data_IF_588750873233
#
_entry.id   IF_588750873233
#
_cell.length_a   1.000
_cell.length_b   1.000
_cell.length_c   1.000
_cell.angle_alpha   90.00
_cell.angle_beta   90.00
_cell.angle_gamma   90.00
#
_symmetry.space_group_name_H-M   'P 1'
#
loop_
_entity.id
_entity.type
_entity.pdbx_description
1 polymer ?
#
# COMPACT_ATOMS: atom_id res chain seq x y z
N UNK A 1 14.44 -12.17 -17.01
CA UNK A 1 13.47 -12.09 -16.06
C UNK A 1 12.44 -11.76 -17.45
N UNK A 2 11.54 -12.59 -17.93
CA UNK A 2 10.29 -12.03 -18.65
C UNK A 2 9.14 -11.02 -18.18
N UNK A 3 9.22 -9.84 -18.58
CA UNK A 3 8.28 -9.10 -17.59
C UNK A 3 6.66 -9.31 -18.43
N UNK A 4 5.60 -9.74 -17.88
CA UNK A 4 4.26 -9.88 -18.79
C UNK A 4 3.56 -8.82 -17.41
N UNK A 5 3.03 -7.97 -18.43
CA UNK A 5 1.47 -7.39 -17.93
C UNK A 5 0.86 -7.64 -17.81
N UNK A 6 0.10 -7.58 -16.81
CA UNK A 6 -1.73 -8.14 -16.55
C UNK A 6 -2.35 -7.38 -16.03
N UNK A 7 -3.28 -6.42 -17.36
CA UNK A 7 -3.86 -5.41 -17.25
C UNK A 7 -4.71 -5.95 -15.90
N UNK A 8 -5.02 -5.06 -14.90
CA UNK A 8 -5.83 -5.30 -13.75
C UNK A 8 -6.34 -4.01 -13.15
N UNK A 9 -7.99 -3.68 -12.53
CA UNK A 9 -8.47 -3.00 -11.59
C UNK A 9 -8.59 -2.87 -10.67
N UNK A 10 -8.78 -1.87 -9.61
CA UNK A 10 -9.15 -2.01 -8.44
C UNK A 10 -10.57 -2.33 -7.56
N UNK A 11 -11.13 -1.51 -8.91
CA UNK A 11 -12.78 -2.18 -8.93
C UNK A 11 -13.23 -3.04 -8.96
N UNK A 12 -12.38 -3.97 -9.48
CA UNK A 12 -12.98 -5.75 -9.09
C UNK A 12 -12.36 -6.32 -8.19
N UNK A 13 -11.49 -5.60 -7.15
CA UNK A 13 -10.75 -6.63 -6.06
C UNK A 13 -9.44 -6.90 -6.93
N UNK A 14 -9.00 -6.88 -7.74
CA UNK A 14 -8.00 -7.71 -8.94
C UNK A 14 -8.36 -8.58 -9.24
N UNK A 15 -9.94 -9.11 -9.16
CA UNK A 15 -10.18 -10.54 -9.53
C UNK A 15 -9.36 -11.26 -10.84
N UNK A 16 -9.48 -10.16 -11.88
CA UNK A 16 -8.17 -10.48 -13.08
C UNK A 16 -7.12 -10.81 -13.16
N UNK A 17 -6.30 -10.52 -11.96
CA UNK A 17 -4.92 -10.71 -11.92
C UNK A 17 -5.09 -12.21 -10.64
N UNK A 18 -5.78 -12.24 -10.10
CA UNK A 18 -5.98 -13.21 -9.33
C UNK A 18 -6.32 -14.41 -10.06
N UNK A 19 -7.12 -14.09 -11.26
CA UNK A 19 -7.26 -15.69 -11.99
C UNK A 19 -6.02 -16.45 -12.75
N UNK A 20 -5.57 -14.76 -13.15
CA UNK A 20 -4.24 -15.13 -13.79
C UNK A 20 -3.79 -16.12 -12.86
N UNK A 21 -3.03 -15.67 -11.61
CA UNK A 21 -2.32 -16.42 -11.04
C UNK A 21 -2.98 -17.33 -10.98
N UNK A 22 -4.01 -17.94 -10.31
CA UNK A 22 -4.71 -19.31 -10.73
C UNK A 22 -4.22 -20.21 -11.44
N UNK A 23 -4.80 -19.57 -12.73
CA UNK A 23 -4.63 -20.43 -14.30
C UNK A 23 -3.18 -20.91 -14.32
N UNK A 24 -1.88 -19.99 -13.85
CA UNK A 24 -0.76 -20.37 -13.87
C UNK A 24 -0.74 -21.39 -12.92
N UNK A 25 -0.67 -21.36 -11.68
CA UNK A 25 -0.31 -21.87 -10.95
C UNK A 25 -0.78 -23.15 -11.30
N UNK A 26 -2.13 -23.84 -12.13
CA UNK A 26 -2.70 -24.99 -12.12
C UNK A 26 -2.00 -25.42 -13.31
N UNK A 27 -1.41 -24.74 -14.37
CA UNK A 27 -1.31 -25.42 -15.49
C UNK A 27 -0.14 -25.88 -15.50
N UNK A 28 1.45 -25.53 -14.56
CA UNK A 28 2.54 -25.79 -14.05
C UNK A 28 2.60 -26.35 -12.57
N UNK A 29 1.88 -27.70 -12.34
CA UNK A 29 1.90 -27.99 -11.30
C UNK A 29 2.98 -29.31 -10.68
N UNK A 30 4.27 -29.04 -10.80
CA UNK A 30 5.48 -29.36 -10.70
C UNK A 30 5.73 -30.78 -12.00
N UNK A 31 6.79 -29.78 -12.94
CA UNK A 31 7.69 -31.42 -13.27
C UNK A 31 8.71 -31.47 -12.26
N UNK A 32 8.93 -32.77 -11.88
CA UNK A 32 9.38 -33.28 -10.57
C UNK A 32 11.15 -33.55 -11.09
N UNK A 33 11.77 -33.68 -10.33
CA UNK A 33 11.97 -33.14 -8.97
C UNK A 33 12.00 -31.54 -8.58
N UNK A 34 11.50 -30.97 -7.81
CA UNK A 34 10.86 -29.31 -7.73
C UNK A 34 11.77 -27.87 -6.87
N UNK A 35 12.23 -27.00 -7.59
CA UNK A 35 12.32 -25.83 -7.50
C UNK A 35 10.89 -25.83 -7.66
N UNK A 36 9.77 -25.71 -6.54
CA UNK A 36 8.73 -25.38 -7.00
C UNK A 36 9.34 -23.50 -6.65
N UNK A 37 8.27 -22.87 -7.89
CA UNK A 37 8.74 -21.86 -7.90
C UNK A 37 8.15 -20.75 -6.88
N UNK A 38 9.02 -19.67 -6.76
CA UNK A 38 9.08 -18.69 -5.29
C UNK A 38 7.98 -17.71 -5.89
N UNK A 39 6.30 -17.65 -4.93
CA UNK A 39 5.65 -16.62 -5.29
C UNK A 39 6.26 -15.41 -4.53
N UNK A 40 6.47 -14.47 -4.70
CA UNK A 40 6.64 -12.98 -4.12
C UNK A 40 5.10 -12.18 -4.38
N UNK A 41 4.15 -11.65 -3.70
CA UNK A 41 3.18 -10.59 -4.12
C UNK A 41 3.54 -8.97 -3.64
N UNK A 42 3.94 -8.31 -4.11
CA UNK A 42 4.53 -6.60 -3.94
C UNK A 42 3.23 -6.13 -4.15
N UNK A 43 2.50 -5.73 -3.22
CA UNK A 43 0.90 -4.37 -2.66
C UNK A 43 1.50 -3.18 -2.47
N UNK A 44 2.25 -2.29 -3.78
CA UNK A 44 2.82 -1.09 -3.27
C UNK A 44 2.06 -0.06 -4.06
N UNK A 45 1.18 0.76 -3.24
CA UNK A 45 0.52 2.19 -3.27
C UNK A 45 -0.89 2.15 -4.07
N UNK A 46 -1.27 0.59 -3.26
CA UNK A 46 -2.44 0.39 -4.40
C UNK A 46 -3.56 -0.24 -3.34
N UNK A 47 -3.33 -0.41 -2.51
CA UNK A 47 -4.55 -1.37 -1.64
C UNK A 47 -5.59 -0.45 -1.46
N UNK A 48 -4.97 0.77 -1.05
CA UNK A 48 -6.31 1.87 -0.64
C UNK A 48 -7.02 2.20 -1.90
N UNK A 49 -6.93 1.82 -2.45
CA UNK A 49 -7.93 2.12 -4.15
C UNK A 49 -9.04 0.56 -3.53
N UNK A 50 -8.63 -0.59 -3.52
CA UNK A 50 -9.80 -1.18 -3.27
C UNK A 50 -10.89 -1.06 -2.29
N UNK A 51 -12.64 -0.80 -2.53
CA UNK A 51 -13.28 -0.72 -1.49
C UNK A 51 -13.19 -1.31 -0.27
N UNK A 52 -13.21 0.41 0.75
CA UNK A 52 -13.83 -0.05 2.23
C UNK A 52 -15.31 -0.72 2.74
N UNK A 53 -15.60 -0.99 3.73
CA UNK A 53 -16.50 -1.43 4.22
C UNK A 53 -17.52 -0.08 4.33
N UNK A 54 -17.27 0.73 4.09
CA UNK A 54 -18.35 1.96 3.96
C UNK A 54 -19.29 1.91 2.51
N UNK A 55 -18.40 1.01 1.52
CA UNK A 55 -19.54 0.23 0.60
C UNK A 55 -20.54 -0.89 0.74
N UNK A 56 -19.70 -1.70 1.78
CA UNK A 56 -20.40 -2.79 1.82
C UNK A 56 -21.80 -2.80 2.19
N UNK A 57 -22.75 -3.62 1.71
CA UNK A 57 -23.44 -3.81 2.49
C UNK A 57 -23.32 -5.04 3.95
N UNK A 58 -24.53 -5.04 4.88
CA UNK A 58 -24.44 -5.71 6.53
C UNK A 58 -23.94 -7.32 5.86
N UNK A 59 -24.25 -7.53 4.96
CA UNK A 59 -24.53 -9.34 4.18
C UNK A 59 -23.24 -9.65 3.52
N UNK A 60 -21.97 -8.14 3.01
CA UNK A 60 -20.87 -9.12 2.36
C UNK A 60 -19.61 -8.37 3.04
N UNK A 61 -18.76 -9.76 2.69
CA UNK A 61 -17.36 -9.38 3.23
C UNK A 61 -16.83 -8.21 2.90
N UNK A 62 -15.72 -7.95 3.60
CA UNK A 62 -14.88 -6.21 3.35
C UNK A 62 -14.29 -7.15 1.93
N UNK A 63 -14.15 -6.39 0.65
CA UNK A 63 -13.47 -6.60 -0.26
C UNK A 63 -11.69 -6.51 -0.02
N UNK A 64 -11.31 -6.04 0.59
CA UNK A 64 -10.35 -5.96 1.14
C UNK A 64 -9.97 -7.08 1.76
N UNK A 65 -10.54 -7.55 2.52
CA UNK A 65 -10.38 -8.75 3.06
C UNK A 65 -10.73 -10.27 2.11
N UNK A 66 -11.57 -9.99 1.37
CA UNK A 66 -11.80 -10.79 0.34
C UNK A 66 -10.55 -11.17 -0.70
N UNK A 67 -9.84 -10.09 -0.60
CA UNK A 67 -8.48 -9.66 -1.78
C UNK A 67 -7.24 -10.67 -0.96
N UNK A 68 -7.49 -10.36 0.08
CA UNK A 68 -6.28 -10.59 1.48
C UNK A 68 -6.58 -12.06 1.23
N UNK A 69 -7.69 -12.83 1.65
CA UNK A 69 -8.11 -14.16 1.32
C UNK A 69 -7.53 -15.03 -0.06
N UNK A 70 -7.55 -14.14 -1.02
CA UNK A 70 -7.62 -14.35 -2.24
C UNK A 70 -5.99 -14.95 -2.48
N UNK A 71 -5.37 -13.73 -1.90
CA UNK A 71 -3.82 -13.48 -2.06
C UNK A 71 -3.23 -14.88 -1.40
N UNK A 72 -4.13 -15.43 -0.07
CA UNK A 72 -3.12 -16.53 0.77
C UNK A 72 -3.66 -17.63 -0.21
N UNK A 73 -4.39 -17.91 -0.67
CA UNK A 73 -4.97 -19.15 -1.41
C UNK A 73 -4.15 -19.58 -2.39
N UNK A 74 -2.93 -18.51 -2.83
CA UNK A 74 -2.07 -18.61 -3.75
C UNK A 74 -1.22 -19.28 -3.05
N UNK A 75 -1.11 -19.58 -1.59
CA UNK A 75 0.19 -19.85 -1.08
C UNK A 75 1.66 -19.08 -1.07
N UNK A 76 1.84 -17.46 -1.21
CA UNK A 76 2.52 -16.89 -1.67
C UNK A 76 3.83 -17.18 -0.56
N UNK A 77 5.18 -17.05 -1.12
CA UNK A 77 6.59 -17.60 -0.32
C UNK A 77 6.17 -15.76 0.63
N UNK A 78 6.02 -14.79 0.11
CA UNK A 78 6.56 -13.91 0.76
C UNK A 78 4.84 -12.75 -0.12
N UNK A 79 4.88 -11.88 1.08
CA UNK A 79 3.45 -10.78 0.32
C UNK A 79 4.46 -9.27 1.08
N UNK A 80 4.65 -8.62 0.63
CA UNK A 80 5.20 -7.03 0.68
C UNK A 80 3.87 -6.11 0.77
N UNK A 81 3.51 -5.13 1.44
CA UNK A 81 2.27 -4.40 1.84
C UNK A 81 3.20 -3.08 1.81
N UNK A 82 3.02 -1.92 0.97
CA UNK A 82 3.73 -0.64 1.38
C UNK A 82 2.40 0.37 0.80
N UNK A 83 1.96 0.95 1.72
CA UNK A 83 0.95 2.06 1.50
C UNK A 83 1.36 3.35 2.21
N UNK A 84 0.25 3.98 2.52
CA UNK A 84 0.24 5.27 3.07
C UNK A 84 -0.33 5.21 4.39
N UNK A 85 -0.01 5.67 5.66
CA UNK A 85 0.18 5.79 7.44
C UNK A 85 -0.62 7.01 7.26
N UNK A 86 -2.08 6.82 6.53
CA UNK A 86 -3.17 7.88 7.17
C UNK A 86 -4.44 6.90 7.45
N UNK A 87 -5.40 7.99 7.95
CA UNK A 87 -6.58 7.31 8.50
C UNK A 87 -7.78 8.00 7.32
N UNK A 88 -7.88 7.71 6.01
CA UNK A 88 -8.91 8.24 5.28
C UNK A 88 -10.41 7.57 5.14
N UNK A 89 -11.15 6.75 5.42
CA UNK A 89 -11.66 6.16 5.44
C UNK A 89 -12.94 6.78 5.89
N UNK A 90 -13.13 7.19 6.93
CA UNK A 90 -13.86 7.71 8.47
C UNK A 90 -15.64 8.46 7.51
N UNK A 91 -16.57 7.86 7.78
CA UNK A 91 -17.52 8.25 6.94
C UNK A 91 -18.29 9.68 7.30
N UNK A 92 -17.27 10.19 8.05
CA UNK A 92 -18.11 11.54 8.95
C UNK A 92 -16.88 12.72 7.56
N UNK A 93 -17.35 13.78 7.21
CA UNK A 93 -16.19 14.87 6.89
C UNK A 93 -15.23 15.72 7.55
N UNK A 94 -15.93 15.83 8.55
CA UNK A 94 -14.91 16.87 9.56
C UNK A 94 -14.14 15.76 10.42
N UNK A 95 -14.21 14.31 10.18
CA UNK A 95 -13.02 13.91 10.66
C UNK A 95 -11.69 13.43 9.28
N UNK A 96 -12.40 13.00 8.21
CA UNK A 96 -11.83 12.90 7.00
C UNK A 96 -10.67 14.60 6.68
N UNK A 97 -11.51 15.43 7.07
CA UNK A 97 -10.95 17.14 6.58
C UNK A 97 -9.58 16.69 7.57
N UNK A 98 -10.11 16.59 8.73
CA UNK A 98 -8.84 16.45 9.99
C UNK A 98 -7.11 15.72 9.41
N UNK A 99 -8.20 14.56 9.42
CA UNK A 99 -6.90 13.18 8.53
C UNK A 99 -6.04 14.21 7.59
N UNK A 100 -6.31 14.46 6.64
CA UNK A 100 -6.50 15.18 5.31
C UNK A 100 -5.77 16.29 5.31
N UNK A 101 -6.03 17.47 6.51
CA UNK A 101 -5.07 18.36 6.58
C UNK A 101 -3.48 17.89 7.43
N UNK A 102 -3.48 17.46 8.31
CA UNK A 102 -3.28 16.55 9.26
C UNK A 102 -1.58 15.22 8.76
N UNK A 103 -2.16 15.09 6.88
CA UNK A 103 -1.38 14.26 6.21
C UNK A 103 -0.65 14.98 4.94
N UNK A 104 -1.61 15.73 4.04
CA UNK A 104 -1.42 16.06 3.10
C UNK A 104 -0.54 17.32 3.40
N UNK A 105 -0.29 18.29 4.30
CA UNK A 105 0.98 19.28 3.92
C UNK A 105 2.10 18.34 3.49
N UNK A 106 2.42 17.06 4.20
CA UNK A 106 3.61 16.60 4.19
C UNK A 106 4.35 16.68 2.28
N UNK A 107 3.33 16.02 1.62
CA UNK A 107 3.91 15.92 0.69
C UNK A 107 3.90 17.28 -0.40
N UNK A 108 3.43 18.55 0.00
CA UNK A 108 4.12 19.88 -0.65
C UNK A 108 5.33 20.37 -0.43
N UNK A 109 5.47 19.86 1.58
CA UNK A 109 6.59 20.68 2.05
C UNK A 109 7.67 19.98 1.84
N UNK A 110 7.75 18.21 1.13
CA UNK A 110 8.61 17.62 1.00
C UNK A 110 8.90 18.08 -0.57
N UNK A 111 7.82 18.22 -1.46
CA UNK A 111 8.36 18.37 -2.99
C UNK A 111 9.34 20.06 -2.44
N UNK A 112 8.55 21.02 -1.83
CA UNK A 112 9.61 22.35 -1.54
C UNK A 112 10.52 22.30 -1.27
N UNK A 113 11.22 20.58 -0.58
CA UNK A 113 12.71 20.59 -0.10
C UNK A 113 13.37 20.45 -1.07
N UNK A 114 12.89 19.45 -2.26
CA UNK A 114 13.79 18.96 -3.43
C UNK A 114 13.89 19.62 -4.65
N UNK A 115 12.69 19.80 -4.79
CA UNK A 115 11.71 20.79 -6.40
C UNK A 115 11.82 22.39 -6.72
N UNK A 116 12.74 22.53 -7.73
CA UNK A 116 12.84 24.02 -7.71
C UNK A 116 11.41 24.91 -7.99
N UNK A 117 10.82 26.43 -7.36
CA UNK A 117 9.65 26.52 -6.97
C UNK A 117 8.84 27.15 -8.53
N UNK A 118 10.04 27.54 -9.25
CA UNK A 118 9.99 28.57 -10.51
C UNK A 118 10.05 27.33 -11.58
N UNK A 119 9.41 27.11 -12.51
CA UNK A 119 9.59 26.52 -13.86
C UNK A 119 9.42 24.67 -13.27
N UNK A 120 9.79 24.30 -12.46
CA UNK A 120 9.30 22.87 -12.36
C UNK A 120 8.13 22.50 -12.77
N UNK A 121 8.39 22.09 -13.80
CA UNK A 121 6.73 20.57 -14.75
C UNK A 121 6.25 19.91 -13.89
N UNK A 122 7.33 19.26 -13.21
CA UNK A 122 7.60 17.96 -11.94
C UNK A 122 6.96 18.14 -11.52
N UNK A 123 7.10 19.23 -10.26
CA UNK A 123 6.25 20.01 -8.94
C UNK A 123 4.95 20.29 -9.61
N UNK A 124 4.63 20.70 -10.78
CA UNK A 124 3.04 20.82 -11.34
C UNK A 124 2.48 19.88 -11.42
N UNK A 125 2.44 18.81 -11.90
CA UNK A 125 1.98 17.32 -12.13
C UNK A 125 1.98 16.95 -10.52
N UNK A 126 3.08 16.65 -9.88
CA UNK A 126 2.87 16.18 -8.41
C UNK A 126 2.03 16.58 -7.38
N UNK A 127 2.15 18.07 -7.35
CA UNK A 127 1.02 19.07 -6.98
C UNK A 127 -0.13 18.82 -7.41
N UNK A 128 -0.35 18.86 -8.31
CA UNK A 128 -1.83 18.46 -9.30
C UNK A 128 -2.07 17.13 -8.79
N UNK A 129 -1.55 16.06 -8.92
CA UNK A 129 -1.80 14.67 -8.17
C UNK A 129 -2.74 14.65 -6.84
N UNK A 130 -1.58 15.29 -5.79
CA UNK A 130 -1.89 15.33 -4.79
C UNK A 130 -3.26 16.32 -4.52
N UNK A 131 -3.47 17.59 -5.22
CA UNK A 131 -5.03 18.20 -5.26
C UNK A 131 -6.05 17.45 -5.68
N UNK A 132 -5.87 16.53 -6.67
CA UNK A 132 -7.22 15.88 -7.08
C UNK A 132 -7.21 14.91 -5.75
N UNK A 133 -6.26 14.12 -5.32
CA UNK A 133 -6.24 13.11 -3.94
C UNK A 133 -7.41 14.57 -2.79
N UNK A 134 -6.77 14.82 -2.40
CA UNK A 134 -7.46 16.10 -1.82
C UNK A 134 -9.09 16.05 -1.73
N UNK A 135 -9.32 16.31 -3.23
CA UNK A 135 -10.72 16.75 -4.05
C UNK A 135 -11.28 15.36 -3.68
N UNK A 136 -10.78 14.25 -3.80
CA UNK A 136 -11.39 13.03 -4.07
C UNK A 136 -11.57 12.54 -2.64
N UNK A 137 -11.01 12.85 -1.57
CA UNK A 137 -11.05 12.45 0.03
C UNK A 137 -12.41 13.57 0.75
N UNK A 138 -12.63 14.70 0.09
CA UNK A 138 -13.15 15.55 0.79
C UNK A 138 -14.43 15.60 0.04
N UNK A 139 -14.59 16.16 -1.25
CA UNK A 139 -15.77 16.78 -2.14
C UNK A 139 -16.55 15.30 -2.39
N UNK A 140 -15.86 13.68 -3.06
CA UNK A 140 -16.58 12.85 -3.38
C UNK A 140 -17.39 11.90 -2.28
N UNK A 141 -18.24 11.02 -2.57
CA UNK A 141 -19.04 10.17 -1.35
C UNK A 141 -18.66 8.87 -2.24
N UNK A 142 -19.57 7.40 -1.69
CA UNK A 142 -20.04 6.62 -2.42
C UNK A 142 -18.57 5.64 -3.30
N UNK A 143 -19.29 5.37 -4.31
CA UNK A 143 -17.97 5.23 -5.43
C UNK A 143 -17.06 5.91 -5.81
N UNK A 144 -17.53 7.17 -6.07
CA UNK A 144 -16.81 8.36 -6.58
C UNK A 144 -15.91 8.64 -5.69
N UNK A 145 -16.06 8.22 -4.22
CA UNK A 145 -14.64 8.44 -3.25
C UNK A 145 -13.91 7.20 -3.40
N UNK A 146 -12.33 7.06 -4.24
CA UNK A 146 -11.53 5.98 -4.12
C UNK A 146 -10.17 5.98 -3.20
N UNK A 147 -10.03 7.74 -2.88
CA UNK A 147 -8.89 7.82 -2.07
C UNK A 147 -9.18 7.29 -0.90
N UNK A 148 -9.18 5.82 -0.05
CA UNK A 148 -9.78 5.14 0.79
C UNK A 148 -8.61 4.89 1.76
N UNK A 149 -7.09 5.58 2.25
CA UNK A 149 -6.18 5.04 2.61
C UNK A 149 -6.59 4.64 4.08
N UNK A 150 -5.92 3.30 4.82
CA UNK A 150 -5.79 3.38 5.97
C UNK A 150 -4.30 3.00 6.61
N UNK A 151 -4.76 3.75 7.59
CA UNK A 151 -3.12 3.60 8.69
C UNK A 151 -2.82 2.17 8.90
N UNK A 152 -1.65 1.96 8.67
CA UNK A 152 -0.89 0.68 9.45
C UNK A 152 -1.35 -0.35 9.97
N UNK A 153 -1.75 -0.12 11.69
CA UNK A 153 -2.08 -0.69 12.23
C UNK A 153 -3.62 -1.96 11.78
N UNK A 154 -4.08 -0.85 10.91
CA UNK A 154 -5.61 -1.90 10.01
C UNK A 154 -4.83 -2.78 9.41
N UNK A 155 -4.07 -2.45 8.36
CA UNK A 155 -3.51 -3.16 7.19
C UNK A 155 -2.77 -4.90 8.34
N UNK A 156 -2.05 -4.13 9.56
CA UNK A 156 -1.36 -5.19 9.95
C UNK A 156 -2.92 -6.32 10.91
N UNK A 157 -4.04 -5.72 11.03
CA UNK A 157 -4.78 -6.21 11.63
C UNK A 157 -5.74 -7.32 10.71
N UNK A 158 -5.97 -6.71 9.48
CA UNK A 158 -6.11 -7.55 7.80
C UNK A 158 -5.35 -8.05 7.69
N UNK A 159 -3.99 -8.11 7.72
CA UNK A 159 -2.95 -9.30 7.53
C UNK A 159 -3.17 -10.84 8.43
N UNK A 160 -3.03 -10.85 9.61
CA UNK A 160 -3.60 -11.56 10.78
C UNK A 160 -4.75 -11.87 10.45
N UNK A 161 -5.54 -11.46 10.12
CA UNK A 161 -7.19 -12.29 9.81
C UNK A 161 -7.40 -12.53 9.15
N UNK A 162 -6.35 -12.65 8.02
CA UNK A 162 -6.37 -13.56 6.69
C UNK A 162 -5.33 -14.58 6.66
N UNK A 163 -4.79 -15.19 7.75
CA UNK A 163 -4.07 -15.34 8.28
C UNK A 163 -2.37 -15.99 7.96
N UNK A 164 -1.76 -14.70 7.64
CA UNK A 164 -0.58 -14.31 7.56
C UNK A 164 0.24 -13.83 9.01
N UNK A 165 1.75 -14.07 9.16
CA UNK A 165 2.24 -13.71 10.36
C UNK A 165 3.36 -13.16 9.46
N UNK A 166 3.64 -12.10 10.75
CA UNK A 166 4.63 -11.07 10.09
C UNK A 166 5.69 -11.53 9.33
N UNK A 167 6.52 -10.99 8.87
CA UNK A 167 8.13 -11.04 8.40
C UNK A 167 9.59 -10.28 8.87
N UNK A 168 10.24 -10.48 8.98
CA UNK A 168 11.14 -8.83 10.15
C UNK A 168 11.78 -8.65 8.32
N UNK A 169 12.43 -7.05 8.33
CA UNK A 169 13.04 -6.86 7.16
C UNK A 169 14.53 -7.34 7.36
N UNK A 170 15.27 -7.84 6.64
CA UNK A 170 16.86 -8.17 6.95
C UNK A 170 17.58 -6.67 7.47
N UNK A 171 18.47 -6.77 8.68
CA UNK A 171 18.61 -5.57 9.19
C UNK A 171 20.41 -5.00 8.30
N UNK A 172 20.42 -5.75 7.33
CA UNK A 172 21.41 -5.30 6.38
C UNK A 172 20.67 -4.13 5.65
N UNK A 173 18.98 -4.52 4.66
CA UNK A 173 18.23 -4.01 4.01
C UNK A 173 18.17 -2.76 4.67
N UNK A 174 17.99 -2.60 5.67
CA UNK A 174 17.37 -1.40 6.87
C UNK A 174 18.13 -0.59 7.10
N UNK A 175 19.68 -1.04 7.32
CA UNK A 175 20.73 0.43 7.36
C UNK A 175 21.30 0.76 6.26
N UNK A 176 20.92 -0.16 4.93
CA UNK A 176 21.09 0.43 3.56
C UNK A 176 20.45 1.89 2.98
N UNK A 177 18.64 1.15 3.58
CA UNK A 177 17.72 2.14 3.46
C UNK A 177 18.25 3.69 4.27
N UNK A 178 18.40 3.21 5.73
CA UNK A 178 18.81 4.70 6.68
C UNK A 178 19.77 5.17 6.15
N UNK A 179 21.20 4.64 5.37
CA UNK A 179 22.33 5.58 4.98
C UNK A 179 21.81 6.20 3.34
N UNK A 180 21.06 5.68 2.91
CA UNK A 180 20.92 6.31 1.65
C UNK A 180 19.97 7.22 2.15
N UNK A 181 18.97 7.75 3.17
CA UNK A 181 17.97 8.94 3.37
C UNK A 181 19.02 9.87 4.42
N UNK A 182 19.61 9.24 5.05
CA UNK A 182 20.86 9.82 5.56
C UNK A 182 21.80 10.87 4.90
N UNK A 183 22.34 10.06 3.65
CA UNK A 183 23.36 10.86 2.78
C UNK A 183 22.35 12.05 1.39
N UNK A 184 21.33 11.31 1.16
CA UNK A 184 20.53 12.25 0.22
C UNK A 184 19.01 12.79 0.12
N UNK A 185 18.69 12.61 1.61
CA UNK A 185 16.97 12.95 1.54
C UNK A 185 17.04 13.35 2.65
N UNK A 186 17.64 14.85 3.50
CA UNK A 186 17.22 15.65 4.01
C UNK A 186 16.03 16.08 4.61
N UNK A 187 15.62 15.52 5.41
CA UNK A 187 13.90 15.52 6.43
C UNK A 187 13.18 14.27 6.31
N UNK A 188 13.49 13.47 5.47
CA UNK A 188 13.52 12.21 5.65
C UNK A 188 14.10 11.28 6.81
N UNK A 189 12.97 10.40 6.55
CA UNK A 189 14.22 9.49 8.00
C UNK A 189 12.99 7.88 8.04
N UNK A 190 14.00 6.93 8.38
CA UNK A 190 12.84 5.53 8.78
C UNK A 190 12.91 5.50 10.24
N UNK A 191 11.78 4.69 10.86
CA UNK A 191 11.17 4.47 11.70
C UNK A 191 11.15 2.88 11.76
N UNK A 192 11.41 2.23 12.87
CA UNK A 192 11.27 0.84 13.10
C UNK A 192 10.29 0.96 14.04
N UNK A 193 9.03 0.44 13.66
CA UNK A 193 7.95 0.13 14.92
C UNK A 193 8.02 -1.39 15.20
N UNK A 194 6.92 -2.00 16.27
CA UNK A 194 6.83 -3.18 16.28
C UNK A 194 6.65 -3.84 15.53
N UNK A 195 6.73 -5.19 15.62
CA UNK A 195 7.23 -6.33 15.10
C UNK A 195 7.74 -5.96 13.51
N UNK A 196 8.88 -5.23 13.64
CA UNK A 196 10.21 -5.19 12.73
C UNK A 196 9.41 -4.37 11.18
N UNK A 197 7.97 -3.57 11.45
CA UNK A 197 7.73 -3.31 10.91
C UNK A 197 8.62 -1.54 10.38
N UNK A 198 8.50 -1.41 9.03
CA UNK A 198 8.92 -0.15 8.74
C UNK A 198 8.48 1.03 8.87
N UNK A 199 8.37 2.50 9.18
CA UNK A 199 7.88 3.37 8.52
C UNK A 199 8.72 4.39 7.99
N UNK A 200 8.49 4.82 6.83
CA UNK A 200 9.15 6.22 6.23
C UNK A 200 8.40 7.65 6.68
N UNK A 201 9.17 8.48 7.12
CA UNK A 201 8.84 9.38 7.73
C UNK A 201 9.46 11.10 7.18
N UNK A 202 8.42 12.40 6.93
CA UNK A 202 9.12 13.31 7.02
C UNK A 202 9.20 14.15 7.93
N UNK A 203 10.07 14.99 8.51
CA UNK A 203 10.31 15.51 9.66
C UNK A 203 9.63 14.94 10.56
N UNK A 204 10.04 13.65 11.01
CA UNK A 204 9.37 13.22 12.04
C UNK A 204 7.83 12.52 11.68
N UNK A 205 6.98 12.87 11.20
CA UNK A 205 5.64 12.07 10.50
C UNK A 205 5.64 11.21 9.74
N UNK A 206 4.53 10.12 10.38
CA UNK A 206 4.56 8.76 9.53
C UNK A 206 4.08 9.21 7.84
N UNK A 207 4.54 8.98 6.78
CA UNK A 207 4.00 9.01 5.47
C UNK A 207 3.46 7.65 5.01
N UNK A 208 4.47 6.68 5.16
CA UNK A 208 4.27 5.22 3.91
C UNK A 208 5.19 4.42 4.95
N UNK A 209 4.14 3.56 5.31
CA UNK A 209 4.58 1.95 6.03
C UNK A 209 5.02 1.00 4.86
N UNK A 210 5.74 -0.17 5.33
CA UNK A 210 6.39 -1.28 4.45
C UNK A 210 6.20 -2.39 5.71
N UNK A 211 5.70 -3.34 4.86
CA UNK A 211 5.52 -4.84 6.03
C UNK A 211 5.88 -5.85 5.28
N UNK A 212 6.17 -6.82 5.48
CA UNK A 212 6.41 -8.31 4.96
C UNK A 212 5.67 -9.39 5.92
N UNK A 213 5.62 -10.13 5.17
CA UNK A 213 4.61 -11.17 5.46
C UNK A 213 4.76 -12.24 4.76
N UNK A 214 4.06 -13.65 5.86
CA UNK A 214 4.30 -14.98 5.02
C UNK A 214 2.95 -15.95 5.68
N UNK A 215 2.56 -16.72 4.83
CA UNK A 215 1.57 -17.87 5.12
C UNK A 215 1.86 -18.22 6.99
N UNK A 216 0.56 -17.58 7.55
CA UNK A 216 1.10 -18.66 8.89
C UNK A 216 0.60 -20.35 8.37
#
# INVERSE_FOLDING_TARGET
MEFRVIPSTHSDGFSTLIDHLRIHHLLYPEATPPAAEALVINCHMMLHYIEDESTATIASPSPRDAFLKSIRSLEPTVVVVVDEDVELTAGNLVCRLRSAFNYFWIPFDAVDAFLPAAGSKQRQWYEAEVCWRIENVIAQEGMQRVERAEGKARWVQRMRNAAFREAAFGEDCVAEVRGMLGEHAAGWGLKKEEEDQLVLTWKGHNVVFATAWVPA
#
